data_IF_858386516460
#
_entry.id   IF_858386516460
#
_cell.length_a   1.000
_cell.length_b   1.000
_cell.length_c   1.000
_cell.angle_alpha   90.00
_cell.angle_beta   90.00
_cell.angle_gamma   90.00
#
_symmetry.space_group_name_H-M   'P 1'
#
loop_
_entity.id
_entity.type
_entity.pdbx_description
1 polymer ?
#
# COMPACT_ATOMS: atom_id res chain seq x y z
N UNK A 1 -1.80 -10.61 -0.31
CA UNK A 1 -3.25 -10.93 0.84
C UNK A 1 -3.81 -9.06 0.70
N UNK A 2 -2.68 -8.31 0.74
CA UNK A 2 -3.26 -7.02 1.01
C UNK A 2 -4.67 -6.35 -0.46
N UNK A 3 -3.30 -6.68 -1.95
CA UNK A 3 -4.22 -6.49 -3.03
C UNK A 3 -5.24 -7.09 -3.23
N UNK A 4 -5.70 -8.50 -2.95
CA UNK A 4 -6.82 -9.41 -3.01
C UNK A 4 -8.20 -8.63 -1.86
N UNK A 5 -7.71 -8.07 -0.59
CA UNK A 5 -8.16 -7.61 0.13
C UNK A 5 -9.20 -6.30 -0.43
N UNK A 6 -8.29 -5.27 -1.12
CA UNK A 6 -8.52 -4.01 -2.20
C UNK A 6 -9.63 -4.32 -2.68
N UNK A 7 -9.40 -5.29 -4.11
CA UNK A 7 -10.36 -6.10 -5.05
C UNK A 7 -11.92 -6.61 -4.32
N UNK A 8 -11.49 -6.84 -3.31
CA UNK A 8 -12.59 -7.65 -2.37
C UNK A 8 -13.66 -6.73 -2.07
N UNK A 9 -12.84 -5.84 -1.86
CA UNK A 9 -13.58 -4.38 -0.92
C UNK A 9 -14.40 -3.67 -2.14
N UNK A 10 -13.89 -3.70 -3.66
CA UNK A 10 -14.42 -2.73 -4.38
C UNK A 10 -13.37 -1.36 -4.15
N UNK A 11 -12.44 -1.67 -3.42
CA UNK A 11 -11.66 -0.07 -3.35
C UNK A 11 -10.74 -0.10 -4.61
N UNK A 12 -10.67 1.36 -5.21
CA UNK A 12 -9.35 2.07 -5.93
C UNK A 12 -8.63 1.85 -5.52
N UNK A 13 -7.88 1.03 -6.32
CA UNK A 13 -6.15 0.93 -6.37
C UNK A 13 -5.60 1.31 -7.13
N UNK A 14 -4.34 2.18 -7.43
CA UNK A 14 -2.60 1.54 -8.29
C UNK A 14 -1.96 1.05 -7.60
N UNK A 15 -1.66 -0.55 -8.42
CA UNK A 15 -0.49 -1.17 -8.13
C UNK A 15 0.72 -0.88 -9.17
N UNK A 16 1.63 -0.35 -7.86
CA UNK A 16 2.88 -0.01 -8.58
C UNK A 16 3.52 -1.02 -7.87
N UNK A 17 4.42 -2.17 -9.43
CA UNK A 17 5.68 -2.84 -9.18
C UNK A 17 7.15 -2.09 -8.85
N UNK A 18 7.58 -2.09 -7.88
CA UNK A 18 8.69 -1.90 -7.48
C UNK A 18 10.06 -2.16 -8.34
N UNK A 19 9.59 -3.82 -8.72
CA UNK A 19 10.90 -4.32 -9.38
C UNK A 19 10.66 -3.80 -11.05
N UNK A 20 9.35 -3.16 -11.14
CA UNK A 20 9.63 -2.88 -12.76
C UNK A 20 9.67 -1.17 -12.43
N UNK A 21 9.22 -0.24 -11.80
CA UNK A 21 9.63 0.72 -11.23
C UNK A 21 10.22 1.10 -10.12
N UNK A 22 11.85 0.79 -10.42
CA UNK A 22 12.88 1.28 -8.93
C UNK A 22 12.62 2.83 -8.23
N UNK A 23 11.73 3.91 -9.07
CA UNK A 23 11.73 5.26 -8.87
C UNK A 23 11.27 4.93 -7.12
N UNK A 24 10.00 3.82 -7.20
CA UNK A 24 9.39 3.95 -5.98
C UNK A 24 9.67 3.26 -4.83
N UNK A 25 11.15 2.64 -5.58
CA UNK A 25 12.19 2.05 -4.07
C UNK A 25 12.85 3.23 -3.29
N UNK A 26 12.93 4.41 -4.11
CA UNK A 26 14.40 5.51 -3.66
C UNK A 26 13.10 6.35 -2.63
N UNK A 27 11.74 6.45 -3.29
CA UNK A 27 10.68 7.20 -2.61
C UNK A 27 10.34 6.63 -1.17
N UNK A 28 9.98 4.99 -1.49
CA UNK A 28 9.94 4.64 -0.52
C UNK A 28 10.92 4.38 1.10
N UNK A 29 12.14 4.40 0.28
CA UNK A 29 13.48 4.70 1.62
C UNK A 29 13.18 6.48 1.94
N UNK A 30 13.05 6.47 1.24
CA UNK A 30 13.37 8.18 1.31
C UNK A 30 11.87 8.42 2.54
N UNK A 31 10.98 7.91 2.82
CA UNK A 31 9.61 7.84 3.87
C UNK A 31 10.18 6.82 4.81
N UNK A 32 11.39 6.31 4.68
CA UNK A 32 11.58 5.30 5.93
C UNK A 32 11.12 4.12 5.54
N UNK A 33 10.38 3.57 4.92
CA UNK A 33 9.75 2.12 4.85
C UNK A 33 11.08 1.37 4.56
N UNK A 34 10.79 0.12 5.38
CA UNK A 34 11.90 -1.04 4.95
C UNK A 34 11.41 -2.27 4.45
N UNK A 35 9.85 -2.17 4.72
CA UNK A 35 9.13 -3.40 4.09
C UNK A 35 7.97 -3.32 3.83
N UNK A 36 7.80 -4.22 2.91
CA UNK A 36 6.77 -4.07 1.92
C UNK A 36 5.79 -5.21 2.02
N UNK A 37 4.36 -5.45 1.48
CA UNK A 37 3.84 -4.48 0.72
C UNK A 37 3.26 -3.15 1.46
N UNK A 38 3.42 -1.63 0.53
CA UNK A 38 3.26 -0.28 1.52
C UNK A 38 2.23 -0.20 0.35
N UNK A 39 0.99 0.62 1.40
CA UNK A 39 -0.09 1.23 0.68
C UNK A 39 -0.03 2.29 0.67
N UNK A 40 -0.33 3.16 0.09
CA UNK A 40 -0.01 4.70 -0.03
C UNK A 40 -1.98 5.32 0.11
N UNK A 41 -2.76 5.75 0.88
CA UNK A 41 -3.72 6.10 0.51
C UNK A 41 -3.91 7.44 0.73
N UNK A 42 -4.62 8.40 -0.24
CA UNK A 42 -4.46 10.18 -0.40
C UNK A 42 -5.13 10.26 1.23
N UNK A 43 -6.06 9.72 1.95
CA UNK A 43 -6.73 10.66 3.14
C UNK A 43 -6.28 9.47 4.38
N UNK A 44 -5.03 9.04 4.33
CA UNK A 44 -4.90 8.39 5.49
C UNK A 44 -3.49 8.31 5.65
N UNK A 45 -2.82 7.63 6.42
CA UNK A 45 -1.28 7.15 6.69
C UNK A 45 -1.04 5.85 5.88
N UNK A 46 0.33 5.84 5.23
CA UNK A 46 0.46 4.76 5.04
C UNK A 46 0.96 3.42 5.98
N UNK A 47 0.51 2.72 4.88
CA UNK A 47 0.27 1.50 5.63
C UNK A 47 1.48 0.58 5.34
N UNK A 48 2.38 0.05 5.94
CA UNK A 48 3.32 -0.97 5.59
C UNK A 48 3.21 -2.11 6.31
N UNK A 49 3.54 -3.30 4.91
CA UNK A 49 3.14 -4.56 5.33
C UNK A 49 1.33 -4.73 5.08
N UNK A 50 1.06 -6.21 5.21
CA UNK A 50 -0.08 -6.60 5.71
C UNK A 50 -0.97 -6.34 7.04
N UNK A 51 -1.30 -5.49 6.98
CA UNK A 51 -2.54 -4.82 8.45
C UNK A 51 -3.76 -4.53 8.42
N UNK A 52 -4.25 -5.82 8.56
CA UNK A 52 -6.29 -6.04 8.22
C UNK A 52 -6.59 -4.45 8.67
N UNK A 53 -6.64 -4.66 10.22
CA UNK A 53 -7.16 -3.50 10.66
C UNK A 53 -7.22 -2.23 10.07
N UNK A 54 -5.67 -1.64 10.11
CA UNK A 54 -5.44 -0.47 8.98
C UNK A 54 -6.41 -0.21 7.65
N UNK A 55 -6.63 -1.63 6.88
CA UNK A 55 -6.88 -1.73 5.74
C UNK A 55 -8.81 -1.79 5.61
N UNK A 56 -9.09 -1.97 7.16
CA UNK A 56 -10.63 -2.34 7.03
C UNK A 56 -10.47 -0.53 7.30
N UNK A 57 -9.95 0.14 7.80
CA UNK A 57 -9.81 1.81 7.60
C UNK A 57 -10.09 2.57 6.45
N UNK A 58 -9.85 1.69 5.14
CA UNK A 58 -9.83 2.54 3.83
C UNK A 58 -11.16 1.91 3.33
N UNK A 59 -11.70 0.89 3.69
CA UNK A 59 -12.93 0.41 3.40
C UNK A 59 -14.22 0.84 3.90
N UNK A 60 -13.82 1.44 4.67
CA UNK A 60 -15.20 1.92 5.51
C UNK A 60 -16.46 2.54 4.60
#
# INVERSE_FOLDING_TARGET
>A
MTERYLKEHNVPFEEHNINEEPQYVDHLKALGFRSLPVVMPKDAEPIVGFRPDSLKALVG
#
